data_IF_788614149814
#
_entry.id   IF_788614149814
#
_cell.length_a   1.000
_cell.length_b   1.000
_cell.length_c   1.000
_cell.angle_alpha   90.00
_cell.angle_beta   90.00
_cell.angle_gamma   90.00
#
_symmetry.space_group_name_H-M   'P 1'
#
loop_
_entity.id
_entity.type
_entity.pdbx_description
1 polymer ?
#
# COMPACT_ATOMS: atom_id res chain seq x y z
N UNK A 1 5.38 8.41 7.36
CA UNK A 1 6.11 9.22 8.53
C UNK A 1 5.37 8.68 9.62
N UNK A 2 5.98 7.63 10.55
CA UNK A 2 5.69 7.33 12.18
C UNK A 2 5.09 8.85 12.76
N UNK A 3 3.96 8.86 12.78
CA UNK A 3 3.17 9.57 14.08
C UNK A 3 3.69 9.21 15.34
N UNK A 4 2.84 7.87 15.62
CA UNK A 4 2.88 7.39 16.99
C UNK A 4 2.94 5.97 17.03
N UNK A 5 3.73 5.40 17.93
CA UNK A 5 3.86 3.97 18.35
C UNK A 5 3.34 3.64 19.64
N UNK A 6 2.59 2.59 19.88
CA UNK A 6 1.95 2.30 21.24
C UNK A 6 1.89 0.76 20.73
N UNK A 7 2.50 -0.03 22.23
CA UNK A 7 2.21 -1.11 22.94
C UNK A 7 0.90 -1.34 23.97
N UNK A 8 0.48 -2.35 23.63
CA UNK A 8 -0.86 -2.28 24.50
C UNK A 8 -1.44 -3.82 24.63
N UNK A 9 -1.68 -4.22 25.71
CA UNK A 9 -2.15 -5.38 26.07
C UNK A 9 -3.41 -5.27 25.53
N UNK A 10 -4.05 -6.77 25.13
CA UNK A 10 -5.17 -7.15 24.51
C UNK A 10 -6.41 -6.83 25.68
N UNK A 11 -6.01 -6.44 26.89
CA UNK A 11 -6.90 -5.88 27.97
C UNK A 11 -6.96 -4.54 28.18
N UNK A 12 -6.36 -4.05 27.24
CA UNK A 12 -6.16 -2.52 26.63
C UNK A 12 -5.57 -1.52 27.96
N UNK A 13 -4.23 -1.96 28.43
CA UNK A 13 -3.22 -1.68 28.95
C UNK A 13 -2.46 -1.15 28.41
N UNK A 14 -1.60 0.17 28.06
CA UNK A 14 -1.08 0.37 27.18
C UNK A 14 0.29 0.16 28.16
N UNK A 15 1.59 -0.48 27.39
CA UNK A 15 2.67 -0.84 27.96
C UNK A 15 3.77 0.28 27.50
N UNK A 16 3.78 0.86 26.43
CA UNK A 16 4.50 1.32 25.92
C UNK A 16 4.13 2.62 24.76
N UNK A 17 4.27 3.75 24.66
CA UNK A 17 4.53 5.07 23.82
C UNK A 17 5.62 5.34 23.33
N UNK A 18 5.27 5.69 22.24
CA UNK A 18 6.38 6.92 21.18
C UNK A 18 5.57 7.43 20.22
N UNK A 19 6.05 9.11 20.48
CA UNK A 19 5.33 10.00 19.67
C UNK A 19 7.15 10.74 19.11
N UNK A 20 7.11 10.97 17.86
CA UNK A 20 8.19 11.79 17.21
C UNK A 20 7.94 13.22 17.63
N UNK A 21 6.93 13.40 18.03
CA UNK A 21 6.97 15.06 17.99
C UNK A 21 6.34 15.01 19.28
N UNK A 22 6.55 14.30 20.60
CA UNK A 22 6.52 14.36 21.39
C UNK A 22 4.98 14.83 22.07
N UNK A 23 3.92 14.67 21.55
CA UNK A 23 2.50 15.00 21.67
C UNK A 23 2.40 13.53 22.37
N UNK A 24 1.56 13.59 23.49
CA UNK A 24 0.91 12.42 24.12
C UNK A 24 -1.24 12.32 23.63
N UNK A 25 -0.80 12.04 22.86
CA UNK A 25 -2.15 11.42 22.28
C UNK A 25 -2.69 10.06 22.43
N UNK A 26 -2.29 9.18 23.45
CA UNK A 26 -2.03 8.00 23.91
C UNK A 26 -3.73 7.89 24.02
N UNK A 27 -4.14 8.18 24.61
CA UNK A 27 -5.89 8.30 25.25
C UNK A 27 -6.66 8.18 24.26
N UNK A 28 -6.68 9.28 23.19
CA UNK A 28 -7.69 9.07 22.12
C UNK A 28 -6.98 8.38 21.25
N UNK A 29 -5.54 7.58 20.72
CA UNK A 29 -5.07 6.68 19.77
C UNK A 29 -5.82 5.49 20.95
N UNK A 30 -5.67 4.90 22.08
CA UNK A 30 -6.12 3.79 22.25
C UNK A 30 -7.64 3.52 22.60
N UNK A 31 -8.27 4.92 22.56
CA UNK A 31 -9.77 4.77 22.68
C UNK A 31 -10.59 4.48 21.49
N UNK A 32 -9.42 5.06 20.24
CA UNK A 32 -9.87 5.35 18.95
C UNK A 32 -9.95 3.19 18.46
N UNK A 33 -8.65 2.86 18.90
CA UNK A 33 -8.02 1.73 18.59
C UNK A 33 -8.77 0.68 19.03
N UNK A 34 -9.41 0.39 20.53
CA UNK A 34 -10.67 -0.10 21.44
C UNK A 34 -11.94 -0.17 20.89
N UNK A 35 -12.12 1.59 20.64
CA UNK A 35 -13.50 1.50 19.54
C UNK A 35 -13.18 0.63 17.91
N UNK A 36 -12.51 0.64 17.44
CA UNK A 36 -11.85 -0.20 16.33
C UNK A 36 -11.62 -1.97 16.42
N UNK A 37 -11.18 -1.83 17.85
CA UNK A 37 -10.88 -3.68 18.22
C UNK A 37 -12.50 -4.63 18.47
N UNK A 38 -13.22 -3.37 18.67
CA UNK A 38 -14.83 -3.65 19.54
C UNK A 38 -15.40 -3.92 18.59
N UNK A 39 -15.51 -3.43 16.94
CA UNK A 39 -16.10 -3.73 15.94
C UNK A 39 -15.74 -5.05 15.17
N UNK A 40 -14.15 -5.44 15.43
CA UNK A 40 -13.77 -6.45 14.58
C UNK A 40 -13.19 -7.48 15.13
N UNK A 41 -13.50 -7.65 16.78
CA UNK A 41 -13.47 -8.88 17.57
C UNK A 41 -14.87 -9.84 17.47
N UNK A 42 -16.36 -9.04 16.78
CA UNK A 42 -16.97 -10.04 16.67
C UNK A 42 -16.73 -10.56 14.91
N UNK A 43 -15.88 -10.49 14.29
CA UNK A 43 -15.64 -11.02 12.89
C UNK A 43 -14.43 -11.73 12.70
N UNK A 44 -13.06 -12.13 13.15
CA UNK A 44 -12.44 -12.85 13.28
C UNK A 44 -11.23 -13.36 13.98
N UNK A 45 -10.61 -14.65 14.53
CA UNK A 45 -9.86 -15.06 15.06
C UNK A 45 -8.58 -15.44 14.67
N UNK A 46 -8.16 -14.25 13.76
CA UNK A 46 -6.84 -14.76 12.87
C UNK A 46 -6.09 -13.33 13.03
N UNK A 47 -5.03 -13.73 13.00
CA UNK A 47 -3.54 -12.68 12.81
C UNK A 47 -3.00 -11.86 11.33
N UNK A 48 -4.19 -11.12 10.78
CA UNK A 48 -4.16 -10.72 9.23
C UNK A 48 -3.88 -9.16 9.90
N UNK A 49 -3.24 -7.95 9.10
CA UNK A 49 -2.90 -7.15 9.07
C UNK A 49 -4.54 -6.39 8.74
N UNK A 50 -4.45 -5.67 10.05
CA UNK A 50 -5.46 -4.71 9.87
C UNK A 50 -5.30 -3.58 9.91
N UNK A 51 -5.71 -2.35 8.62
CA UNK A 51 -5.42 -1.10 8.34
C UNK A 51 -6.67 -0.40 8.46
N UNK A 52 -6.47 0.36 9.64
CA UNK A 52 -7.94 1.59 9.54
C UNK A 52 -7.72 2.97 9.24
N UNK A 53 -8.49 3.83 8.00
CA UNK A 53 -7.89 4.89 7.43
C UNK A 53 -9.00 5.72 8.43
N UNK A 54 -8.29 7.10 8.70
CA UNK A 54 -8.74 8.37 8.97
C UNK A 54 -8.58 9.72 7.61
N UNK A 55 -9.25 10.61 7.83
CA UNK A 55 -9.18 11.44 6.83
C UNK A 55 -7.54 12.17 6.52
N UNK A 56 -6.41 11.82 7.41
CA UNK A 56 -5.09 12.23 7.02
C UNK A 56 -4.18 10.66 7.82
N UNK A 57 -4.59 10.01 8.57
CA UNK A 57 -4.03 8.87 9.08
C UNK A 57 -4.05 7.65 8.65
N UNK A 58 -3.67 6.65 9.15
CA UNK A 58 -4.23 5.33 9.51
C UNK A 58 -3.56 4.50 10.56
N UNK A 59 -3.87 3.20 11.33
CA UNK A 59 -4.23 2.89 11.88
C UNK A 59 -3.20 1.29 11.35
N UNK A 60 -1.70 1.07 10.97
CA UNK A 60 -1.39 -0.32 10.98
C UNK A 60 -1.33 -1.17 12.62
N UNK A 61 -1.33 -2.40 12.69
CA UNK A 61 -1.28 -3.17 13.57
C UNK A 61 -0.50 -4.38 13.52
N UNK A 62 -0.09 -5.04 14.18
CA UNK A 62 0.58 -6.26 14.38
C UNK A 62 0.27 -7.06 15.67
N UNK A 63 -0.41 -8.21 16.20
CA UNK A 63 -0.72 -8.82 17.24
C UNK A 63 0.20 -9.80 17.25
N UNK A 64 1.06 -10.06 18.42
CA UNK A 64 2.13 -10.95 19.09
C UNK A 64 1.84 -11.56 20.05
N UNK A 65 0.79 -12.63 20.03
CA UNK A 65 0.13 -13.02 22.13
C UNK A 65 -0.59 -12.38 22.09
N UNK A 66 -0.80 -11.39 23.34
CA UNK A 66 -1.51 -10.89 24.02
C UNK A 66 -1.42 -9.27 24.29
N UNK A 67 -0.27 -9.23 23.10
CA UNK A 67 0.53 -7.46 22.81
C UNK A 67 -0.49 -7.19 21.49
N UNK A 68 -0.76 -5.94 21.36
CA UNK A 68 -0.76 -5.59 20.43
C UNK A 68 0.44 -3.96 19.96
N UNK A 69 1.20 -4.42 18.50
CA UNK A 69 1.64 -3.53 18.32
C UNK A 69 0.90 -2.43 17.04
N UNK A 70 0.69 -1.27 17.76
CA UNK A 70 0.54 0.20 16.67
C UNK A 70 0.98 0.88 16.10
N UNK A 71 1.08 0.97 15.22
CA UNK A 71 1.93 2.56 14.26
C UNK A 71 0.60 3.63 14.04
N UNK A 72 0.68 4.66 13.99
CA UNK A 72 0.10 6.00 13.54
C UNK A 72 0.75 6.51 12.29
N UNK A 73 0.30 6.21 11.79
CA UNK A 73 1.16 6.96 10.15
C UNK A 73 0.32 7.78 9.24
N UNK A 74 0.93 8.34 8.66
CA UNK A 74 0.21 9.41 7.33
C UNK A 74 -0.87 8.43 6.19
N UNK A 75 -1.92 8.92 6.19
CA UNK A 75 -2.61 8.13 4.73
C UNK A 75 -1.67 7.76 3.80
N UNK A 76 -1.14 8.11 3.45
CA UNK A 76 -0.37 7.72 1.97
C UNK A 76 0.87 7.09 2.30
N UNK A 77 1.13 6.23 3.45
CA UNK A 77 2.09 5.52 3.83
C UNK A 77 1.94 3.82 3.71
N UNK A 78 2.92 3.47 2.83
CA UNK A 78 2.39 2.12 3.04
C UNK A 78 2.35 1.06 4.23
N UNK A 79 0.93 0.14 4.15
CA UNK A 79 0.68 -0.26 5.27
C UNK A 79 1.66 -1.59 5.23
N UNK A 80 2.02 -1.98 4.29
CA UNK A 80 3.42 -3.18 4.58
C UNK A 80 4.51 -3.06 4.78
N UNK A 81 5.34 -1.66 4.76
CA UNK A 81 6.31 -1.13 5.36
C UNK A 81 6.18 -1.47 6.72
N UNK A 82 5.44 -0.53 7.17
CA UNK A 82 5.12 -0.77 8.93
C UNK A 82 4.39 -1.75 9.95
N UNK A 83 4.07 -2.99 8.69
CA UNK A 83 3.63 -4.17 9.42
C UNK A 83 5.31 -4.46 9.58
N UNK A 84 6.37 -4.18 8.81
CA UNK A 84 7.85 -5.08 8.86
C UNK A 84 8.48 -4.68 9.97
N UNK A 85 7.98 -3.62 10.10
CA UNK A 85 8.64 -2.89 11.18
C UNK A 85 8.17 -2.87 12.46
N UNK A 86 6.64 -3.27 12.98
CA UNK A 86 5.94 -3.42 13.96
C UNK A 86 6.75 -4.65 14.42
N UNK A 87 6.59 -5.98 13.34
CA UNK A 87 6.39 -7.19 13.34
C UNK A 87 8.21 -7.12 13.77
N UNK A 88 9.50 -6.75 13.26
CA UNK A 88 10.63 -6.46 13.79
C UNK A 88 10.70 -5.78 15.76
N UNK A 89 9.89 -4.88 15.84
CA UNK A 89 9.94 -4.15 17.00
C UNK A 89 9.35 -5.32 17.96
N UNK A 90 8.34 -6.47 17.09
CA UNK A 90 7.53 -6.83 18.45
C UNK A 90 8.39 -7.94 18.82
N UNK A 91 9.03 -8.97 18.10
CA UNK A 91 10.52 -9.52 18.12
C UNK A 91 11.27 -9.16 19.12
N UNK A 92 11.13 -8.07 19.31
CA UNK A 92 12.64 -7.45 19.95
C UNK A 92 11.90 -7.21 21.30
N UNK A 93 11.22 -6.73 21.47
CA UNK A 93 10.13 -6.51 22.66
C UNK A 93 9.80 -7.13 23.58
N UNK A 94 9.09 -7.98 22.71
CA UNK A 94 8.89 -9.83 23.39
C UNK A 94 10.07 -10.58 23.84
N UNK A 95 11.15 -10.49 23.14
CA UNK A 95 12.09 -10.96 23.63
C UNK A 95 13.08 -10.47 24.40
N UNK A 96 13.11 -8.84 24.71
CA UNK A 96 13.61 -7.99 25.52
C UNK A 96 13.41 -8.33 27.00
N UNK A 97 11.93 -8.51 27.13
CA UNK A 97 11.25 -7.81 28.13
C UNK A 97 10.00 -9.31 28.73
N UNK A 98 10.94 -10.14 28.00
CA UNK A 98 9.92 -11.81 28.32
C UNK A 98 9.27 -12.13 29.71
N UNK A 99 10.63 -11.54 31.14
CA UNK A 99 10.55 -11.33 32.32
C UNK A 99 9.33 -10.17 33.00
N UNK A 100 9.52 -9.58 32.46
CA UNK A 100 8.41 -8.48 32.68
C UNK A 100 6.94 -8.68 32.69
N UNK A 101 6.86 -8.99 31.11
CA UNK A 101 5.72 -9.01 30.51
C UNK A 101 4.91 -10.33 31.82
N UNK A 102 5.50 -11.02 32.04
CA UNK A 102 4.94 -12.52 33.38
C UNK A 102 4.36 -11.41 34.49
N UNK A 103 5.14 -10.30 35.01
CA UNK A 103 4.52 -9.74 36.23
C UNK A 103 2.95 -9.60 36.36
N UNK A 104 1.87 -9.72 37.30
CA UNK A 104 0.77 -9.01 37.15
C UNK A 104 1.07 -7.85 36.99
N UNK A 105 1.62 -7.03 37.87
CA UNK A 105 1.71 -5.37 38.23
C UNK A 105 3.16 -4.76 37.59
N UNK A 106 2.79 -4.43 36.42
CA UNK A 106 3.69 -3.78 35.07
C UNK A 106 3.02 -2.66 34.90
N UNK A 107 4.25 -1.77 35.16
CA UNK A 107 4.02 -0.02 34.85
C UNK A 107 4.87 0.20 33.74
N UNK A 108 4.08 1.43 33.17
CA UNK A 108 4.54 2.08 31.69
C UNK A 108 5.97 2.16 31.63
N UNK A 109 6.63 2.86 32.75
CA UNK A 109 8.21 3.09 33.13
C UNK A 109 9.02 2.07 32.88
N UNK A 110 8.50 0.58 32.92
CA UNK A 110 9.46 -0.63 33.17
C UNK A 110 9.58 -0.50 31.62
N UNK A 111 9.28 -0.13 30.55
CA UNK A 111 9.47 0.00 28.78
C UNK A 111 10.07 0.67 28.15
N UNK A 112 10.77 1.48 29.28
CA UNK A 112 10.65 3.05 28.42
C UNK A 112 12.26 2.56 28.05
N UNK A 113 12.94 1.99 28.29
CA UNK A 113 14.32 1.70 27.76
C UNK A 113 14.16 1.35 26.16
N UNK A 114 12.79 0.67 25.85
CA UNK A 114 12.96 0.81 24.52
C UNK A 114 12.53 1.52 23.14
N UNK A 115 12.75 2.91 23.77
CA UNK A 115 12.54 3.68 23.22
C UNK A 115 13.54 4.14 22.01
N UNK A 116 14.84 3.94 22.34
CA UNK A 116 16.07 3.63 21.73
C UNK A 116 16.05 2.37 20.35
N UNK A 117 15.58 1.07 21.25
CA UNK A 117 15.27 0.34 19.71
C UNK A 117 14.14 0.50 18.87
N UNK A 118 13.05 1.22 19.35
CA UNK A 118 12.35 2.14 18.58
C UNK A 118 12.77 2.87 17.39
N UNK A 119 13.25 3.84 18.20
CA UNK A 119 14.35 5.18 17.25
C UNK A 119 15.24 3.85 16.28
N UNK A 120 16.07 3.39 16.91
CA UNK A 120 17.12 2.59 15.75
C UNK A 120 16.75 2.01 14.96
N UNK A 121 14.88 1.09 15.25
CA UNK A 121 14.21 0.33 14.03
C UNK A 121 14.12 1.14 13.02
N UNK A 122 13.24 2.34 13.69
CA UNK A 122 12.99 3.27 12.44
C UNK A 122 13.94 3.93 11.92
N UNK A 123 15.35 4.65 11.96
CA UNK A 123 16.13 4.77 11.39
C UNK A 123 16.65 3.38 10.32
N UNK A 124 16.36 2.21 10.64
CA UNK A 124 16.78 1.17 9.47
C UNK A 124 16.00 1.88 8.31
N UNK A 125 14.91 2.11 8.20
CA UNK A 125 13.73 2.21 7.55
C UNK A 125 13.66 3.64 6.63
N UNK A 126 14.25 4.53 7.69
CA UNK A 126 14.59 6.00 7.11
C UNK A 126 14.78 6.06 5.57
N UNK A 127 13.83 6.92 4.43
CA UNK A 127 13.98 6.91 3.64
C UNK A 127 12.98 5.96 2.97
N UNK A 128 12.88 4.82 3.14
CA UNK A 128 11.52 3.99 2.34
C UNK A 128 10.39 3.93 1.72
N UNK A 129 9.75 4.64 3.32
CA UNK A 129 8.58 4.83 3.09
C UNK A 129 8.23 6.19 2.38
N UNK A 130 9.05 6.89 2.52
CA UNK A 130 9.12 8.06 1.46
C UNK A 130 9.50 7.61 -0.63
N UNK A 131 10.06 6.95 -0.16
CA UNK A 131 10.39 5.87 -1.55
C UNK A 131 9.58 5.12 -2.54
N UNK A 132 8.88 4.47 -1.35
CA UNK A 132 7.20 3.22 -1.65
C UNK A 132 6.05 4.46 -1.91
N UNK A 133 6.19 5.04 -1.71
CA UNK A 133 4.83 6.49 -2.31
C UNK A 133 5.15 7.09 -3.48
N UNK A 134 5.90 7.22 -4.36
CA UNK A 134 6.39 7.14 -5.39
C UNK A 134 6.84 6.80 -5.94
N UNK A 135 7.21 5.35 -5.32
CA UNK A 135 7.82 4.07 -6.88
C UNK A 135 7.70 3.02 -6.09
N UNK A 136 7.59 2.13 -6.91
CA UNK A 136 7.76 0.83 -6.54
C UNK A 136 9.12 0.29 -5.60
N UNK A 137 8.88 -0.40 -5.37
CA UNK A 137 10.29 -0.71 -3.84
C UNK A 137 10.61 -1.72 -3.86
N UNK A 138 11.63 -2.93 -3.46
CA UNK A 138 12.07 -3.97 -3.25
C UNK A 138 12.16 -3.97 -2.16
N UNK A 139 11.91 -4.27 -0.76
CA UNK A 139 12.27 -4.55 0.50
C UNK A 139 13.21 -5.72 0.69
N UNK A 140 14.31 -5.68 1.10
CA UNK A 140 15.69 -6.41 1.38
C UNK A 140 15.18 -6.82 3.19
N UNK A 141 15.45 -7.87 3.13
CA UNK A 141 16.05 -8.09 4.77
C UNK A 141 16.80 -7.16 5.88
N UNK A 142 16.41 -6.75 6.86
CA UNK A 142 16.89 -5.48 7.70
C UNK A 142 18.28 -5.85 7.79
N UNK A 143 19.34 -6.87 7.97
CA UNK A 143 20.74 -6.86 8.09
C UNK A 143 21.18 -6.58 6.26
N UNK A 144 20.47 -7.17 5.54
CA UNK A 144 21.17 -6.79 4.54
C UNK A 144 20.94 -5.52 3.95
N UNK A 145 19.35 -5.03 4.22
CA UNK A 145 19.73 -3.08 3.60
C UNK A 145 20.59 -2.64 4.63
N UNK A 146 20.50 -2.73 5.65
CA UNK A 146 21.55 -1.97 6.88
C UNK A 146 23.08 -2.27 5.99
N UNK A 147 23.67 -3.25 5.60
CA UNK A 147 24.82 -3.62 5.41
C UNK A 147 25.19 -2.64 4.13
N UNK A 148 24.06 -2.62 2.89
CA UNK A 148 23.62 -2.00 1.38
C UNK A 148 23.76 -0.40 2.13
N UNK A 149 23.34 -0.38 2.78
CA UNK A 149 23.34 1.89 3.23
C UNK A 149 24.59 2.02 3.57
N UNK A 150 25.33 1.26 4.43
CA UNK A 150 26.39 1.29 5.01
C UNK A 150 27.69 1.24 3.66
N UNK A 151 27.50 0.45 3.25
CA UNK A 151 28.47 0.12 2.03
C UNK A 151 28.28 1.69 1.06
N UNK A 152 26.76 1.54 0.63
CA UNK A 152 26.83 2.98 -0.49
C UNK A 152 26.89 4.47 0.45
N UNK A 153 27.11 4.63 1.41
CA UNK A 153 27.49 5.76 2.56
C UNK A 153 28.87 5.37 2.48
N UNK A 154 29.49 5.13 2.60
CA UNK A 154 30.95 4.53 2.70
C UNK A 154 31.41 4.92 1.30
N UNK A 155 30.77 4.60 -0.05
CA UNK A 155 31.14 5.27 -1.16
C UNK A 155 31.08 6.31 -1.53
N UNK A 156 29.49 6.81 -1.06
CA UNK A 156 29.19 8.40 -1.05
C UNK A 156 30.09 9.43 -0.52
N UNK A 157 31.05 8.84 0.41
CA UNK A 157 32.20 10.02 1.00
C UNK A 157 33.15 10.02 -0.02
N UNK A 158 33.31 9.61 -1.26
CA UNK A 158 34.64 9.83 -1.82
C UNK A 158 33.86 10.81 -3.04
N UNK A 159 35.03 11.77 -2.73
CA UNK A 159 34.81 13.30 -3.53
C UNK A 159 34.26 13.10 -5.21
N UNK A 160 34.19 12.16 -5.63
CA UNK A 160 33.67 11.84 -7.03
C UNK A 160 32.37 11.17 -6.99
N UNK A 161 31.93 10.79 -6.68
CA UNK A 161 30.47 9.86 -5.98
C UNK A 161 29.69 11.02 -4.99
N UNK A 162 28.62 11.18 -5.67
CA UNK A 162 27.83 11.94 -5.16
C UNK A 162 26.59 11.66 -4.56
N UNK A 163 26.41 10.35 -5.00
CA UNK A 163 24.54 9.68 -4.54
C UNK A 163 24.72 8.50 -5.39
N UNK A 164 24.45 7.51 -5.08
CA UNK A 164 23.65 6.29 -5.68
C UNK A 164 22.90 5.50 -5.40
N UNK A 165 22.33 4.11 -6.20
CA UNK A 165 20.97 3.29 -5.80
C UNK A 165 21.19 2.07 -6.53
N UNK A 166 20.52 1.15 -5.87
CA UNK A 166 20.22 -0.24 -7.06
C UNK A 166 18.88 -0.34 -7.04
N UNK A 167 18.65 -0.79 -8.53
CA UNK A 167 17.36 -0.94 -8.99
C UNK A 167 17.26 -1.64 -9.70
N UNK A 168 16.04 -2.80 -9.45
CA UNK A 168 15.71 -4.17 -10.03
C UNK A 168 15.57 -4.16 -11.60
N UNK A 169 15.82 -4.92 -12.23
CA UNK A 169 15.35 -4.71 -13.75
C UNK A 169 13.77 -4.34 -14.21
N UNK A 170 13.14 -4.86 -13.40
CA UNK A 170 12.01 -4.68 -13.51
C UNK A 170 11.31 -3.48 -12.48
N UNK A 171 12.51 -2.07 -12.46
CA UNK A 171 12.07 -1.13 -12.23
C UNK A 171 11.52 -0.93 -10.10
N UNK A 172 11.91 -1.59 -9.44
CA UNK A 172 11.54 -1.39 -8.25
C UNK A 172 13.20 -1.09 -6.81
N UNK A 173 13.05 0.25 -6.91
CA UNK A 173 14.12 0.43 -6.26
C UNK A 173 14.58 -0.32 -4.71
N UNK A 174 15.46 -0.65 -4.31
CA UNK A 174 16.19 -1.70 -3.51
C UNK A 174 16.72 -0.86 -2.62
N UNK A 175 17.76 0.24 -2.87
CA UNK A 175 18.44 1.02 -2.00
C UNK A 175 18.34 2.46 -3.00
N UNK A 176 18.11 3.68 -2.44
CA UNK A 176 18.35 5.30 -3.19
C UNK A 176 19.00 6.15 -2.47
N UNK A 177 20.40 6.52 -2.38
CA UNK A 177 20.11 8.12 -1.91
C UNK A 177 19.91 9.18 -3.11
N UNK A 178 19.86 8.81 -4.50
CA UNK A 178 19.32 9.85 -5.34
C UNK A 178 18.32 10.61 -5.47
N UNK A 179 18.52 11.60 -6.33
CA UNK A 179 17.08 12.70 -5.59
C UNK A 179 16.01 12.45 -6.98
N UNK A 180 14.69 12.69 -6.73
CA UNK A 180 13.61 12.17 -7.23
C UNK A 180 13.71 12.66 -8.96
N UNK A 181 13.74 13.22 -9.38
CA UNK A 181 14.45 13.23 -10.84
C UNK A 181 15.55 12.78 -11.09
N UNK A 182 16.12 12.61 -10.45
CA UNK A 182 17.61 11.68 -10.89
C UNK A 182 17.23 9.80 -11.01
N UNK A 183 16.23 9.82 -10.25
CA UNK A 183 15.52 8.22 -9.98
C UNK A 183 14.52 8.16 -11.06
N UNK A 184 13.74 9.22 -11.62
CA UNK A 184 13.68 9.08 -12.94
C UNK A 184 13.12 9.09 -13.89
N UNK A 185 14.54 9.75 -14.12
CA UNK A 185 16.22 10.00 -15.52
C UNK A 185 16.57 8.27 -15.50
N UNK A 186 16.38 7.64 -14.35
CA UNK A 186 17.17 6.24 -14.47
C UNK A 186 16.54 5.15 -15.14
N UNK A 187 15.23 5.47 -14.25
CA UNK A 187 13.66 4.48 -14.57
C UNK A 187 13.25 4.67 -15.97
N UNK A 188 13.36 5.86 -16.54
CA UNK A 188 13.20 5.71 -18.06
C UNK A 188 13.99 5.39 -18.56
N UNK A 189 15.10 5.20 -18.62
CA UNK A 189 16.37 4.57 -18.73
C UNK A 189 16.52 3.25 -19.22
N UNK A 190 15.75 2.50 -17.86
CA UNK A 190 15.71 1.24 -17.52
C UNK A 190 15.57 0.09 -18.69
N UNK A 191 14.58 0.51 -19.82
CA UNK A 191 13.49 0.01 -20.58
C UNK A 191 14.90 -0.16 -22.17
N UNK A 192 15.60 0.81 -21.65
CA UNK A 192 17.12 1.19 -23.09
C UNK A 192 18.52 -0.08 -22.65
N UNK A 193 18.11 -0.57 -21.38
CA UNK A 193 19.02 -1.55 -20.69
C UNK A 193 18.90 -3.18 -20.94
N UNK A 194 17.39 -3.07 -20.69
CA UNK A 194 17.43 -4.32 -21.22
C UNK A 194 17.42 -4.89 -22.30
N UNK A 195 17.94 -4.37 -23.52
CA UNK A 195 18.53 -5.11 -24.87
C UNK A 195 20.09 -5.87 -24.42
N UNK A 196 20.51 -7.29 -24.99
CA UNK A 196 21.23 -7.90 -24.47
C UNK A 196 22.74 -7.59 -25.29
N UNK A 197 22.58 -5.99 -25.66
CA UNK A 197 24.31 -5.88 -26.66
C UNK A 197 24.77 -4.95 -25.97
N UNK A 198 24.57 -4.21 -24.74
CA UNK A 198 25.01 -3.16 -23.95
C UNK A 198 26.22 -3.48 -23.50
N UNK A 199 27.15 -3.10 -22.90
CA UNK A 199 27.87 -3.08 -22.26
C UNK A 199 27.58 -2.76 -20.37
N UNK A 200 28.47 -4.03 -19.42
CA UNK A 200 28.00 -3.96 -18.45
C UNK A 200 28.33 -2.84 -17.60
N UNK A 201 29.20 -1.88 -17.81
CA UNK A 201 29.08 -0.20 -17.41
C UNK A 201 28.81 0.84 -18.33
N UNK A 202 28.56 1.65 -17.88
CA UNK A 202 28.42 2.83 -19.12
C UNK A 202 28.27 4.17 -18.21
N UNK A 203 28.65 5.14 -19.17
CA UNK A 203 28.61 6.84 -18.29
C UNK A 203 27.34 7.02 -19.26
N UNK A 204 26.45 7.83 -18.45
CA UNK A 204 25.11 8.76 -19.42
C UNK A 204 25.42 10.00 -18.87
N UNK A 205 25.28 10.88 -19.45
CA UNK A 205 24.95 12.59 -19.38
C UNK A 205 23.50 12.67 -19.50
N UNK A 206 23.05 12.76 -18.58
CA UNK A 206 21.63 13.41 -18.59
C UNK A 206 21.34 14.55 -18.24
N UNK A 207 20.38 15.74 -18.85
CA UNK A 207 19.81 16.62 -18.73
C UNK A 207 19.72 17.04 -16.92
N UNK A 208 18.76 16.19 -16.96
CA UNK A 208 18.62 16.27 -14.95
C UNK A 208 19.72 16.94 -13.62
N UNK A 209 20.89 16.23 -14.26
CA UNK A 209 22.56 16.24 -13.52
C UNK A 209 22.73 17.70 -14.32
N UNK A 210 23.92 17.96 -13.31
CA UNK A 210 24.77 19.15 -13.56
C UNK A 210 25.65 18.98 -14.27
N UNK A 211 26.30 20.19 -15.15
CA UNK A 211 27.27 19.51 -16.56
C UNK A 211 28.08 18.98 -16.02
N UNK A 212 28.62 19.25 -14.84
CA UNK A 212 29.92 18.82 -14.08
C UNK A 212 29.96 17.13 -14.13
N UNK A 213 28.32 16.74 -14.05
CA UNK A 213 28.05 15.09 -13.33
C UNK A 213 27.74 14.02 -14.38
N UNK A 214 27.70 12.82 -14.18
CA UNK A 214 26.97 12.03 -15.35
C UNK A 214 26.81 10.49 -14.13
N UNK A 215 25.86 10.04 -14.81
CA UNK A 215 25.42 8.53 -14.18
C UNK A 215 26.40 7.62 -14.64
N UNK A 216 27.02 7.23 -13.46
CA UNK A 216 27.22 5.66 -14.00
C UNK A 216 26.98 4.79 -13.53
N UNK A 217 26.68 3.38 -14.85
CA UNK A 217 25.73 2.75 -14.52
C UNK A 217 26.06 1.47 -14.49
N UNK A 218 26.19 0.28 -14.15
CA UNK A 218 26.96 -1.00 -13.86
C UNK A 218 26.03 -1.76 -13.57
N UNK A 219 25.48 -3.06 -14.48
CA UNK A 219 25.03 -4.00 -14.71
C UNK A 219 24.89 -4.93 -13.38
N UNK A 220 24.25 -5.59 -12.60
CA UNK A 220 24.03 -7.00 -12.05
C UNK A 220 23.07 -7.74 -12.15
N UNK A 221 23.40 -9.31 -11.67
CA UNK A 221 22.30 -10.22 -11.95
C UNK A 221 20.71 -9.88 -11.71
N UNK A 222 20.64 -8.69 -10.60
CA UNK A 222 19.11 -8.12 -10.37
C UNK A 222 18.83 -7.22 -11.18
N UNK A 223 19.51 -6.29 -11.35
CA UNK A 223 19.37 -4.50 -11.71
C UNK A 223 20.86 -4.01 -12.27
N UNK A 224 19.93 -2.88 -11.63
CA UNK A 224 21.08 -1.85 -12.45
C UNK A 224 21.59 -1.12 -10.76
N UNK A 225 23.12 -1.08 -11.00
CA UNK A 225 23.35 -0.01 -9.95
C UNK A 225 23.70 1.42 -10.90
N UNK A 226 23.04 2.48 -9.64
CA UNK A 226 23.41 3.90 -10.44
C UNK A 226 23.77 4.72 -9.60
N UNK A 227 25.27 5.32 -10.19
CA UNK A 227 25.79 6.60 -9.11
C UNK A 227 26.07 7.90 -9.65
N UNK A 228 25.77 8.72 -9.17
CA UNK A 228 26.12 10.24 -10.05
C UNK A 228 27.64 10.45 -9.50
N UNK A 229 28.52 10.62 -10.70
CA UNK A 229 29.95 10.82 -10.41
C UNK A 229 30.48 12.10 -10.82
N UNK A 230 31.08 12.41 -10.86
CA UNK A 230 31.66 13.97 -11.61
C UNK A 230 32.87 13.25 -12.69
N UNK A 231 32.03 13.95 -14.03
CA UNK A 231 32.54 13.81 -15.60
C UNK A 231 34.39 14.11 -15.46
N UNK A 232 34.30 13.53 -16.41
CA UNK A 232 36.09 13.58 -16.92
C UNK A 232 37.16 12.00 -16.01
N UNK A 233 36.61 11.70 -15.69
CA UNK A 233 37.43 10.34 -14.78
C UNK A 233 36.95 9.29 -15.77
N UNK A 234 37.75 7.91 -15.84
CA UNK A 234 37.56 6.56 -16.63
C UNK A 234 36.80 5.54 -15.84
N UNK A 235 36.21 5.09 -16.68
CA UNK A 235 35.12 4.24 -16.09
C UNK A 235 35.66 2.92 -15.22
N UNK A 236 36.79 2.51 -15.95
CA UNK A 236 37.67 1.76 -15.13
C UNK A 236 37.86 2.27 -13.34
N UNK A 237 37.88 3.48 -13.31
CA UNK A 237 38.20 4.23 -12.51
C UNK A 237 36.95 4.08 -11.16
N UNK A 238 35.50 4.52 -11.89
CA UNK A 238 34.54 4.36 -10.86
C UNK A 238 34.18 2.87 -10.55
N UNK A 239 34.36 2.03 -11.49
CA UNK A 239 34.45 0.43 -11.27
C UNK A 239 35.38 0.11 -10.17
N UNK A 240 35.93 0.69 -9.89
CA UNK A 240 37.00 0.27 -8.93
C UNK A 240 36.88 0.89 -7.10
N UNK A 241 36.20 2.12 -7.29
CA UNK A 241 35.75 2.88 -6.48
C UNK A 241 34.22 2.26 -5.59
N UNK A 242 33.14 1.83 -6.80
CA UNK A 242 31.89 1.07 -6.32
C UNK A 242 32.35 -1.01 -6.17
N UNK A 243 33.66 -0.94 -6.65
CA UNK A 243 33.63 -2.78 -6.09
C UNK A 243 33.14 -3.36 -4.94
N UNK A 244 33.04 -2.25 -3.60
CA UNK A 244 32.43 -3.34 -2.54
C UNK A 244 31.13 -3.36 -2.27
N UNK A 245 30.32 -2.50 -3.29
CA UNK A 245 28.92 -2.32 -3.34
C UNK A 245 28.65 -3.27 -3.96
N UNK A 246 29.14 -3.53 -5.11
CA UNK A 246 29.17 -4.80 -6.18
C UNK A 246 29.34 -6.57 -5.47
N UNK A 247 30.09 -6.27 -4.97
CA UNK A 247 30.84 -7.49 -4.14
C UNK A 247 29.74 -7.78 -2.45
N UNK A 248 28.80 -6.67 -2.42
CA UNK A 248 27.96 -6.84 -1.16
C UNK A 248 26.65 -6.85 -1.95
N UNK A 249 26.48 -6.84 -3.21
CA UNK A 249 25.11 -7.30 -4.16
C UNK A 249 25.19 -8.93 -4.35
N UNK A 250 26.61 -9.16 -4.50
CA UNK A 250 26.64 -10.61 -4.97
C UNK A 250 26.45 -11.45 -3.92
N UNK A 251 26.55 -10.91 -2.36
CA UNK A 251 26.37 -11.52 -1.36
C UNK A 251 24.69 -11.77 -0.79
N UNK A 252 24.03 -11.17 -1.32
CA UNK A 252 22.59 -11.05 -0.62
C UNK A 252 21.78 -12.08 -1.41
N UNK A 253 20.85 -12.81 -1.04
CA UNK A 253 20.19 -13.40 -1.35
C UNK A 253 18.79 -12.87 -1.47
N UNK A 254 18.70 -12.22 -2.93
CA UNK A 254 17.45 -11.26 -3.36
C UNK A 254 16.16 -12.24 -3.57
N UNK A 255 16.43 -13.59 -3.22
CA UNK A 255 14.74 -14.29 -3.27
C UNK A 255 14.27 -14.13 -2.19
N UNK A 256 14.23 -13.65 -0.79
CA UNK A 256 13.89 -13.09 0.58
C UNK A 256 13.56 -11.77 0.39
N UNK A 257 13.74 -11.07 -0.86
CA UNK A 257 13.36 -9.77 -1.43
C UNK A 257 11.52 -9.52 -1.43
N UNK A 258 10.85 -8.99 -0.48
CA UNK A 258 9.43 -8.40 -0.81
C UNK A 258 9.30 -7.03 -1.88
N UNK A 259 8.47 -7.35 -2.57
CA UNK A 259 8.27 -6.62 -3.36
C UNK A 259 6.77 -5.57 -3.40
N UNK A 260 7.24 -4.22 -3.36
CA UNK A 260 6.21 -3.42 -2.87
C UNK A 260 5.81 -2.29 -3.86
N UNK A 261 4.61 -2.47 -4.37
CA UNK A 261 4.09 -1.29 -5.60
C UNK A 261 3.89 -0.21 -4.97
N UNK A 262 3.91 0.81 -5.96
CA UNK A 262 3.51 2.38 -5.19
C UNK A 262 2.15 1.97 -5.06
N UNK A 263 1.62 1.95 -3.59
CA UNK A 263 -0.13 2.33 -3.69
C UNK A 263 -0.44 3.34 -4.06
N UNK A 264 -0.92 3.52 -6.04
CA UNK A 264 -1.38 4.29 -6.90
C UNK A 264 -2.28 5.43 -5.56
N UNK A 265 -2.00 6.16 -4.86
CA UNK A 265 -2.97 6.84 -4.36
C UNK A 265 -3.64 7.73 -5.66
N UNK A 266 -4.99 7.11 -6.16
CA UNK A 266 -5.71 8.10 -6.89
C UNK A 266 -6.18 9.46 -6.24
N UNK A 267 -5.98 10.52 -6.48
CA UNK A 267 -5.99 12.12 -5.67
C UNK A 267 -6.53 11.80 -4.54
N UNK A 268 -5.61 12.35 -3.01
CA UNK A 268 -6.26 12.88 -2.38
C UNK A 268 -7.87 12.93 -2.00
N UNK A 269 -8.55 11.49 -1.32
CA UNK A 269 -9.82 12.31 -1.24
C UNK A 269 -10.55 11.23 -2.64
N UNK A 270 -10.05 10.54 -3.53
CA UNK A 270 -10.56 9.95 -4.67
C UNK A 270 -11.23 8.59 -4.26
N UNK A 271 -11.92 7.85 -4.22
CA UNK A 271 -13.11 6.90 -3.87
C UNK A 271 -12.91 6.19 -5.18
N UNK A 272 -11.94 4.64 -4.76
CA UNK A 272 -12.07 3.93 -5.74
C UNK A 272 -12.87 3.53 -6.98
N UNK A 273 -12.41 3.76 -8.26
CA UNK A 273 -13.64 3.70 -9.53
C UNK A 273 -14.51 2.30 -9.48
N UNK A 274 -13.98 1.53 -8.72
CA UNK A 274 -14.52 -0.18 -8.57
C UNK A 274 -15.35 -0.68 -7.13
N UNK A 275 -15.20 0.39 -6.29
CA UNK A 275 -15.77 0.49 -4.76
C UNK A 275 -17.65 1.49 -5.12
N UNK A 276 -18.14 -0.09 -4.25
CA UNK A 276 -20.30 0.44 -4.65
C UNK A 276 -20.04 1.38 -3.55
N UNK A 277 -21.05 2.37 -3.85
CA UNK A 277 -21.75 3.17 -2.69
C UNK A 277 -22.71 2.73 -2.36
N UNK A 278 -22.72 2.62 -1.01
CA UNK A 278 -23.80 2.04 -0.17
C UNK A 278 -24.92 2.66 0.93
N UNK A 279 -25.71 2.55 0.63
CA UNK A 279 -26.60 3.78 1.99
C UNK A 279 -26.86 3.41 3.04
N UNK A 280 -26.77 4.10 4.02
CA UNK A 280 -26.63 3.38 5.32
C UNK A 280 -28.05 3.49 6.34
N UNK A 281 -29.11 4.02 5.29
CA UNK A 281 -30.24 4.69 5.32
C UNK A 281 -30.99 4.18 4.06
N UNK A 282 -32.63 4.46 4.52
CA UNK A 282 -33.47 4.28 3.48
C UNK A 282 -33.29 5.21 2.39
N UNK A 283 -33.39 5.48 1.43
CA UNK A 283 -33.06 5.99 -0.33
C UNK A 283 -33.99 7.38 0.15
N UNK A 284 -35.51 7.59 0.55
CA UNK A 284 -36.19 8.40 1.08
C UNK A 284 -35.91 9.47 2.02
N UNK A 285 -35.13 9.01 3.07
CA UNK A 285 -34.57 9.17 4.05
C UNK A 285 -33.11 10.13 3.74
N UNK A 286 -32.08 9.10 3.19
CA UNK A 286 -31.28 9.87 2.36
C UNK A 286 -31.41 11.14 2.23
N UNK A 287 -32.53 10.99 0.88
CA UNK A 287 -32.44 12.63 -0.18
C UNK A 287 -32.99 13.79 0.98
N UNK A 288 -33.87 13.09 1.97
CA UNK A 288 -34.42 14.17 2.71
C UNK A 288 -33.57 14.78 4.00
N UNK A 289 -32.60 14.03 4.37
CA UNK A 289 -30.96 14.29 5.28
C UNK A 289 -30.07 14.78 4.31
N UNK A 290 -30.00 14.41 2.93
CA UNK A 290 -29.19 14.93 2.16
C UNK A 290 -29.47 16.76 2.00
N UNK A 291 -30.94 16.97 1.72
CA UNK A 291 -31.57 18.50 2.13
C UNK A 291 -30.62 19.21 2.88
N UNK A 292 -31.27 18.57 4.09
CA UNK A 292 -30.91 19.51 5.34
C UNK A 292 -29.30 19.63 5.64
N UNK A 293 -28.61 18.80 5.24
CA UNK A 293 -26.93 18.68 5.22
C UNK A 293 -26.32 19.64 4.13
N UNK A 294 -26.58 20.00 3.03
CA UNK A 294 -26.35 20.37 1.86
C UNK A 294 -26.68 21.42 1.52
N UNK A 295 -27.76 22.32 2.64
CA UNK A 295 -28.62 23.33 2.51
C UNK A 295 -27.64 24.72 2.68
N UNK A 296 -26.40 25.14 2.86
CA UNK A 296 -25.75 25.58 3.19
C UNK A 296 -24.70 25.62 2.33
N UNK A 297 -24.85 24.59 1.34
CA UNK A 297 -24.03 24.70 0.21
C UNK A 297 -24.08 25.32 -1.31
N UNK A 298 -23.35 24.97 -1.98
CA UNK A 298 -23.53 25.33 -3.13
C UNK A 298 -24.71 24.58 -4.12
N UNK A 299 -25.56 25.09 -4.53
CA UNK A 299 -26.77 24.19 -5.39
C UNK A 299 -26.24 23.53 -6.17
N UNK A 300 -24.74 23.37 -6.75
CA UNK A 300 -24.36 22.34 -7.38
C UNK A 300 -23.56 21.01 -6.77
N UNK A 301 -22.99 21.36 -5.83
CA UNK A 301 -22.96 20.27 -4.86
C UNK A 301 -23.93 19.66 -4.21
N UNK A 302 -24.87 20.40 -4.00
CA UNK A 302 -26.57 19.57 -3.55
C UNK A 302 -27.32 19.07 -4.81
N UNK A 303 -27.12 19.72 -5.90
CA UNK A 303 -27.63 18.55 -6.70
C UNK A 303 -26.42 17.54 -7.57
N UNK A 304 -25.12 17.15 -7.17
CA UNK A 304 -24.46 16.50 -7.14
C UNK A 304 -24.54 14.94 -6.34
N UNK A 305 -25.16 15.78 -4.78
CA UNK A 305 -25.22 14.70 -3.97
C UNK A 305 -26.51 14.24 -4.03
N UNK A 306 -28.02 15.05 -4.50
CA UNK A 306 -29.11 14.09 -4.95
C UNK A 306 -29.04 13.64 -6.07
N UNK A 307 -28.07 13.55 -6.97
CA UNK A 307 -27.82 12.20 -8.04
C UNK A 307 -27.11 11.06 -7.29
N UNK A 308 -26.01 10.91 -7.00
CA UNK A 308 -25.63 10.20 -6.27
C UNK A 308 -26.78 9.33 -5.20
N UNK A 309 -27.29 10.12 -4.08
CA UNK A 309 -28.18 9.21 -3.89
C UNK A 309 -29.11 8.45 -4.50
N UNK A 310 -29.74 9.17 -5.69
CA UNK A 310 -30.64 8.12 -6.84
C UNK A 310 -30.17 7.33 -7.66
N UNK A 311 -28.90 6.99 -7.42
CA UNK A 311 -28.18 6.27 -8.45
C UNK A 311 -27.63 5.01 -7.45
N UNK A 312 -27.57 5.83 -6.24
CA UNK A 312 -26.41 4.19 -5.36
C UNK A 312 -27.49 3.35 -4.62
N UNK A 313 -27.42 1.77 -5.49
CA UNK A 313 -28.52 1.19 -5.31
C UNK A 313 -27.37 -0.50 -3.96
N UNK A 314 -26.19 0.19 -3.57
CA UNK A 314 -25.68 -1.03 -3.32
C UNK A 314 -24.61 -1.69 -4.11
N UNK A 315 -24.56 -1.40 -5.15
CA UNK A 315 -24.10 -2.52 -6.69
C UNK A 315 -23.41 -1.52 -7.38
N UNK A 316 -23.77 0.08 -7.55
CA UNK A 316 -23.14 0.69 -8.69
C UNK A 316 -22.14 1.29 -7.92
N UNK A 317 -20.74 1.22 -8.81
CA UNK A 317 -19.55 1.57 -8.61
C UNK A 317 -19.66 3.18 -8.41
N UNK A 318 -18.54 4.01 -7.94
CA UNK A 318 -18.33 5.21 -8.09
C UNK A 318 -17.98 5.86 -9.71
N UNK A 319 -16.98 4.68 -10.11
CA UNK A 319 -16.77 5.30 -11.55
C UNK A 319 -18.42 4.79 -12.67
N UNK A 320 -19.16 4.42 -12.38
CA UNK A 320 -20.47 4.09 -12.99
C UNK A 320 -21.12 5.21 -12.49
N UNK A 321 -21.26 5.72 -11.30
CA UNK A 321 -21.92 6.75 -10.91
C UNK A 321 -21.37 8.18 -11.88
N UNK A 322 -20.04 8.01 -11.81
CA UNK A 322 -19.16 9.06 -12.45
C UNK A 322 -19.42 9.26 -13.83
N UNK A 323 -19.47 8.12 -14.71
CA UNK A 323 -20.04 7.84 -15.81
C UNK A 323 -21.15 8.67 -16.72
N UNK A 324 -22.52 7.86 -15.92
CA UNK A 324 -23.72 7.78 -15.82
C UNK A 324 -23.87 9.28 -15.72
N UNK A 325 -23.71 10.03 -14.64
CA UNK A 325 -24.17 10.91 -14.17
C UNK A 325 -23.71 12.46 -15.24
N UNK A 326 -22.59 11.89 -15.86
CA UNK A 326 -21.51 13.01 -16.38
C UNK A 326 -21.14 13.60 -15.30
N UNK A 327 -20.89 13.61 -14.08
CA UNK A 327 -20.33 14.80 -12.99
C UNK A 327 -18.69 14.50 -12.83
N UNK A 328 -17.99 15.48 -12.87
CA UNK A 328 -16.61 15.32 -13.21
C UNK A 328 -16.27 14.68 -11.96
N UNK A 329 -15.30 13.83 -11.49
CA UNK A 329 -14.31 12.90 -10.45
C UNK A 329 -14.26 13.65 -9.20
N UNK A 330 -13.29 14.54 -10.09
CA UNK A 330 -13.16 16.00 -8.14
C UNK A 330 -14.63 15.98 -7.99
N UNK A 331 -15.22 16.42 -8.14
CA UNK A 331 -16.80 17.02 -7.79
C UNK A 331 -17.96 16.12 -7.19
N UNK A 332 -17.26 14.67 -7.73
CA UNK A 332 -18.27 13.52 -7.52
C UNK A 332 -17.82 13.22 -6.05
N UNK A 333 -16.41 13.13 -6.02
CA UNK A 333 -15.34 12.72 -4.45
C UNK A 333 -15.69 13.35 -2.98
N UNK A 334 -16.09 15.10 -3.81
CA UNK A 334 -16.50 15.71 -3.33
C UNK A 334 -17.60 15.91 -2.27
N UNK A 335 -19.02 15.72 -3.18
CA UNK A 335 -20.29 15.26 -2.27
C UNK A 335 -20.11 14.18 -2.09
N UNK A 336 -19.66 12.74 -2.47
CA UNK A 336 -19.39 11.22 -1.40
C UNK A 336 -18.55 11.75 -0.20
N UNK A 337 -17.62 12.17 -0.03
CA UNK A 337 -17.13 12.54 1.21
C UNK A 337 -17.86 13.33 2.14
N UNK A 338 -18.75 14.14 1.96
CA UNK A 338 -19.76 14.99 2.87
C UNK A 338 -20.72 13.74 3.04
N UNK A 339 -21.21 12.96 2.30
CA UNK A 339 -22.02 12.34 2.72
C UNK A 339 -22.06 10.91 3.17
N UNK A 340 -20.65 10.42 3.02
CA UNK A 340 -20.01 9.64 3.95
C UNK A 340 -19.39 10.01 5.47
N UNK A 341 -19.08 11.48 5.66
CA UNK A 341 -18.67 12.02 6.77
C UNK A 341 -20.27 12.20 7.79
N UNK A 342 -21.39 12.40 7.11
CA UNK A 342 -22.29 12.63 7.85
C UNK A 342 -23.01 10.63 7.93
N UNK A 343 -22.36 10.01 7.28
CA UNK A 343 -23.25 8.85 7.91
C UNK A 343 -24.47 8.48 7.23
N UNK A 344 -24.50 8.91 6.07
CA UNK A 344 -25.62 8.99 5.02
C UNK A 344 -25.22 8.02 3.99
N UNK A 345 -24.31 7.54 3.75
CA UNK A 345 -23.55 6.43 2.71
C UNK A 345 -22.18 6.05 3.17
N UNK A 346 -21.83 5.20 2.69
CA UNK A 346 -20.47 4.52 2.98
C UNK A 346 -20.28 3.67 1.59
N UNK A 347 -18.52 3.87 1.35
CA UNK A 347 -17.99 2.62 0.17
C UNK A 347 -18.08 1.51 0.77
N UNK A 348 -17.98 0.40 0.00
CA UNK A 348 -18.44 -0.75 0.23
C UNK A 348 -16.99 -1.38 -0.89
N UNK A 349 -16.54 -2.58 -0.83
CA UNK A 349 -15.88 -3.34 -1.78
C UNK A 349 -16.42 -3.90 -2.12
N UNK A 350 -16.37 -4.60 -3.69
CA UNK A 350 -17.37 -5.39 -4.37
C UNK A 350 -16.77 -6.84 -3.98
N UNK A 351 -17.88 -7.86 -3.84
CA UNK A 351 -17.12 -9.53 -4.00
C UNK A 351 -18.07 -9.91 -4.86
N UNK A 352 -17.62 -10.85 -6.33
CA UNK A 352 -18.32 -11.58 -6.51
C UNK A 352 -18.32 -12.60 -6.42
N UNK A 353 -19.98 -13.17 -6.52
CA UNK A 353 -19.94 -15.13 -6.67
C UNK A 353 -20.99 -15.01 -7.39
N UNK A 354 -20.11 -16.49 -7.80
CA UNK A 354 -21.00 -17.06 -8.87
C UNK A 354 -21.47 -18.65 -8.38
N UNK A 355 -22.56 -19.16 -9.16
CA UNK A 355 -23.13 -20.07 -8.55
C UNK A 355 -22.11 -21.42 -9.82
N UNK A 356 -22.15 -22.70 -9.34
CA UNK A 356 -21.36 -23.45 -9.86
C UNK A 356 -21.51 -23.85 -11.57
N UNK A 357 -20.75 -23.78 -11.94
CA UNK A 357 -20.42 -24.28 -13.39
C UNK A 357 -21.10 -25.42 -13.10
N UNK A 358 -22.36 -25.62 -14.16
CA UNK A 358 -23.39 -27.08 -14.56
C UNK A 358 -23.27 -26.77 -15.88
N UNK A 359 -23.09 -27.66 -16.63
CA UNK A 359 -23.73 -28.14 -18.35
C UNK A 359 -24.73 -26.66 -18.60
N UNK A 360 -25.13 -25.72 -17.94
CA UNK A 360 -25.88 -24.73 -18.51
C UNK A 360 -24.96 -23.86 -18.26
N UNK A 361 -24.27 -23.59 -17.82
CA UNK A 361 -23.75 -22.39 -17.74
C UNK A 361 -22.52 -22.49 -19.05
N UNK A 362 -22.04 -23.79 -19.65
CA UNK A 362 -21.40 -23.87 -20.90
C UNK A 362 -22.18 -23.24 -21.67
N UNK A 363 -23.66 -23.61 -21.75
CA UNK A 363 -24.19 -23.48 -23.09
C UNK A 363 -24.85 -21.49 -23.04
N UNK A 364 -25.04 -21.04 -21.63
CA UNK A 364 -24.87 -19.96 -21.92
C UNK A 364 -24.15 -19.22 -22.27
N UNK A 365 -22.60 -19.25 -21.44
CA UNK A 365 -21.56 -18.32 -22.33
C UNK A 365 -21.63 -18.70 -23.80
N UNK A 366 -21.97 -19.78 -24.64
CA UNK A 366 -22.20 -19.88 -25.92
C UNK A 366 -23.27 -19.12 -26.52
N UNK A 367 -24.27 -18.95 -25.98
CA UNK A 367 -25.49 -18.54 -26.06
C UNK A 367 -25.36 -16.71 -26.06
N UNK A 368 -25.02 -16.30 -25.22
CA UNK A 368 -24.59 -14.74 -24.89
C UNK A 368 -23.72 -14.55 -26.05
N UNK A 369 -22.58 -14.93 -26.60
CA UNK A 369 -21.41 -14.67 -27.99
C UNK A 369 -20.28 -14.21 -27.41
N UNK A 370 -19.95 -14.76 -26.07
CA UNK A 370 -18.32 -14.15 -25.31
C UNK A 370 -17.59 -14.44 -26.07
N UNK A 371 -16.76 -13.85 -26.29
CA UNK A 371 -15.57 -13.73 -27.39
C UNK A 371 -14.62 -14.79 -26.16
N UNK A 372 -13.90 -15.69 -27.08
CA UNK A 372 -13.01 -16.79 -26.64
C UNK A 372 -11.86 -16.03 -25.38
N UNK A 373 -11.53 -14.87 -25.71
CA UNK A 373 -10.75 -14.18 -24.48
C UNK A 373 -11.22 -13.65 -23.10
N UNK A 374 -12.11 -13.61 -23.11
CA UNK A 374 -13.56 -13.37 -22.24
C UNK A 374 -13.67 -14.93 -21.73
N UNK A 375 -13.51 -15.68 -22.59
CA UNK A 375 -13.77 -16.52 -21.20
C UNK A 375 -12.62 -17.20 -20.45
N UNK A 376 -11.22 -17.16 -21.00
CA UNK A 376 -9.83 -17.58 -20.83
C UNK A 376 -9.73 -16.48 -19.49
N UNK A 377 -10.31 -15.11 -18.95
CA UNK A 377 -10.44 -14.53 -18.24
C UNK A 377 -11.43 -15.19 -17.08
N UNK A 378 -12.94 -15.60 -17.43
CA UNK A 378 -13.42 -15.97 -16.43
C UNK A 378 -12.94 -17.39 -16.30
N UNK A 379 -12.59 -18.33 -16.95
CA UNK A 379 -11.25 -19.43 -16.10
C UNK A 379 -10.53 -19.01 -15.44
N UNK A 380 -10.46 -17.84 -15.27
CA UNK A 380 -8.66 -17.84 -14.33
C UNK A 380 -9.54 -16.64 -13.09
N UNK A 381 -10.49 -15.91 -13.26
CA UNK A 381 -11.16 -15.40 -11.80
C UNK A 381 -12.37 -16.34 -11.53
N UNK A 382 -12.61 -17.32 -11.96
CA UNK A 382 -13.83 -17.96 -11.65
C UNK A 382 -13.84 -18.98 -10.16
N UNK A 383 -12.79 -19.34 -9.67
CA UNK A 383 -12.69 -19.95 -8.51
C UNK A 383 -12.12 -18.85 -7.62
N UNK A 384 -12.04 -17.88 -7.55
CA UNK A 384 -11.95 -16.26 -6.59
C UNK A 384 -12.98 -15.97 -6.63
N UNK A 385 -14.17 -16.11 -7.56
CA UNK A 385 -15.83 -14.97 -7.49
C UNK A 385 -16.61 -15.99 -6.62
N UNK A 386 -16.37 -16.25 -5.66
CA UNK A 386 -16.75 -17.40 -4.33
C UNK A 386 -17.66 -15.86 -3.32
N UNK A 387 -16.92 -14.91 -3.67
CA UNK A 387 -17.40 -13.79 -2.62
C UNK A 387 -16.93 -13.74 -1.20
N UNK A 388 -15.29 -14.39 -1.21
CA UNK A 388 -14.36 -14.55 -0.46
C UNK A 388 -13.31 -12.99 -0.76
N UNK A 389 -13.15 -12.96 -1.74
CA UNK A 389 -12.36 -12.02 -2.43
C UNK A 389 -13.00 -10.60 -3.05
N UNK A 390 -12.41 -9.45 -3.06
CA UNK A 390 -13.18 -8.62 -3.66
C UNK A 390 -12.30 -8.70 -4.93
N UNK A 391 -12.45 -7.33 -5.85
CA UNK A 391 -11.98 -7.12 -7.04
C UNK A 391 -10.63 -7.06 -7.24
N UNK A 392 -10.53 -5.83 -6.41
CA UNK A 392 -9.03 -5.94 -5.78
C UNK A 392 -8.14 -7.03 -5.75
N UNK A 393 -8.28 -7.77 -4.90
CA UNK A 393 -7.62 -9.11 -4.42
C UNK A 393 -7.40 -9.96 -5.83
N UNK A 394 -8.88 -10.35 -6.31
CA UNK A 394 -8.70 -11.18 -7.66
C UNK A 394 -7.86 -10.59 -8.38
N UNK A 395 -7.92 -8.90 -9.26
CA UNK A 395 -7.23 -8.39 -9.78
C UNK A 395 -5.51 -8.73 -9.32
N UNK A 396 -5.26 -8.38 -8.11
CA UNK A 396 -3.54 -8.79 -7.62
C UNK A 396 -3.41 -10.03 -7.68
N UNK A 397 -4.31 -11.17 -7.75
CA UNK A 397 -3.66 -12.71 -7.70
C UNK A 397 -4.06 -12.86 -9.03
N UNK A 398 -4.65 -12.29 -10.16
CA UNK A 398 -4.67 -13.15 -11.27
C UNK A 398 -3.90 -11.88 -12.34
N UNK A 399 -3.14 -11.17 -12.42
CA UNK A 399 -2.76 -9.79 -12.59
C UNK A 399 -3.81 -9.45 -13.94
N UNK A 400 -5.05 -9.42 -13.79
CA UNK A 400 -5.89 -9.12 -14.54
C UNK A 400 -6.11 -7.69 -13.80
N UNK A 401 -6.67 -6.42 -14.67
CA UNK A 401 -7.14 -5.48 -14.26
C UNK A 401 -8.15 -5.14 -13.64
N UNK A 402 -8.63 -4.65 -12.76
CA UNK A 402 -10.31 -4.57 -11.87
C UNK A 402 -11.43 -4.26 -12.89
N UNK A 403 -11.19 -3.11 -13.86
CA UNK A 403 -11.84 -2.75 -14.71
C UNK A 403 -12.34 -3.77 -15.82
N UNK A 404 -11.40 -4.66 -16.06
CA UNK A 404 -11.52 -5.67 -17.17
C UNK A 404 -12.63 -6.84 -16.61
N UNK A 405 -11.92 -7.09 -15.16
CA UNK A 405 -11.98 -8.44 -14.33
C UNK A 405 -13.84 -8.08 -14.42
N UNK A 406 -14.15 -6.64 -14.11
CA UNK A 406 -15.59 -5.79 -13.87
C UNK A 406 -16.71 -6.42 -15.25
N UNK A 407 -15.75 -5.78 -16.30
CA UNK A 407 -15.93 -5.75 -17.73
C UNK A 407 -16.98 -7.15 -17.85
N UNK A 408 -16.29 -7.85 -17.57
CA UNK A 408 -16.35 -9.38 -18.14
C UNK A 408 -17.80 -9.90 -17.04
N UNK A 409 -17.50 -9.74 -15.45
CA UNK A 409 -18.39 -10.13 -14.98
C UNK A 409 -19.84 -9.59 -15.13
N UNK A 410 -19.81 -8.66 -15.73
CA UNK A 410 -21.18 -7.30 -15.53
C UNK A 410 -21.75 -8.37 -16.94
N UNK A 411 -20.99 -8.68 -17.95
CA UNK A 411 -21.63 -9.16 -19.31
C UNK A 411 -22.31 -10.63 -18.82
N UNK A 412 -21.94 -11.05 -17.90
CA UNK A 412 -22.28 -12.44 -17.16
C UNK A 412 -23.90 -12.05 -17.06
N UNK A 413 -24.66 -10.95 -16.22
CA UNK A 413 -25.49 -9.97 -16.07
C UNK A 413 -25.77 -10.77 -14.76
N UNK A 414 -27.01 -12.21 -14.55
CA UNK A 414 -27.87 -12.80 -13.49
C UNK A 414 -26.93 -13.72 -12.90
N UNK A 415 -25.78 -13.99 -13.51
CA UNK A 415 -24.69 -15.15 -12.97
C UNK A 415 -23.99 -14.76 -12.43
N UNK A 416 -23.72 -13.57 -11.97
CA UNK A 416 -23.17 -12.82 -11.22
C UNK A 416 -23.68 -12.42 -9.91
N UNK A 417 -23.63 -12.67 -8.73
CA UNK A 417 -24.35 -11.83 -7.39
C UNK A 417 -23.05 -11.27 -6.99
N UNK A 418 -23.65 -10.15 -7.05
CA UNK A 418 -22.18 -8.84 -6.12
C UNK A 418 -22.77 -8.36 -4.87
N UNK A 419 -21.85 -9.09 -3.97
CA UNK A 419 -22.43 -8.48 -2.18
C UNK A 419 -21.12 -7.76 -2.08
N UNK A 420 -21.36 -6.89 -1.03
CA UNK A 420 -20.83 -5.66 -0.16
C UNK A 420 -20.35 -6.06 0.86
N UNK A 421 -20.95 -7.19 1.18
CA UNK A 421 -20.37 -8.00 2.76
C UNK A 421 -19.60 -9.42 2.03
N UNK A 422 -18.10 -10.07 2.62
CA UNK A 422 -17.77 -10.91 2.34
C UNK A 422 -18.13 -12.24 2.75
N UNK A 423 -18.41 -13.42 1.73
CA UNK A 423 -18.87 -14.37 2.29
C UNK A 423 -17.45 -15.39 3.06
N UNK A 424 -17.71 -15.55 4.10
CA UNK A 424 -16.90 -17.02 4.55
C UNK A 424 -17.68 -18.08 4.55
N UNK A 425 -16.85 -18.52 3.62
CA UNK A 425 -17.10 -20.09 3.15
C UNK A 425 -16.13 -21.06 4.48
N UNK A 426 -17.23 -21.52 5.34
CA UNK A 426 -16.40 -22.31 6.29
C UNK A 426 -14.90 -23.04 5.97
N UNK A 427 -13.94 -22.75 6.83
CA UNK A 427 -12.91 -23.55 7.37
C UNK A 427 -13.19 -25.09 7.89
N UNK A 428 -13.43 -25.36 7.72
CA UNK A 428 -13.06 -27.22 7.71
C UNK A 428 -11.83 -27.52 8.35
#
# INVERSE_FOLDING_TARGET
MVKEIVILRDTGIPLFHYSVYGSKKLDEIVSAFLSAIGSLVEQSGQEQLTVMSFAESKFVWVKKGDLFFIALVSQEDSAEIYRVILTEMAEQFVSKFYAELKKEDVLFRDFRIFTDSVEMTLQKFDGIPSLARRYDTALLPPDDLRQMKIVLSEIEAHESISRGGLLTWDGHIVVSNLRAYELEAILDLLDSFNDKGVEDSMMVVHTSLDPVSSFFINKCDIGICTFVVKAGQDMEYYRNLIAPFMKTIDRIDFGQMRLLHREQSDEPGSFYEHDAVELLIPADDALSRSRAIFDDMPEETQSVAIKILRMADGKKTVGEIAEQSSIPKGRLSEALAILISKGVAQIAKLYPVMDERDDRFSAYLEVIGIPKRDYDIIDAIWQYCDGSLSLSEISARTSISVPRIMEVLKALGKYVDWQTTRVLRYVR
#
